data_IF_057399089092
#
_entry.id   IF_057399089092
#
_cell.length_a   1.000
_cell.length_b   1.000
_cell.length_c   1.000
_cell.angle_alpha   90.00
_cell.angle_beta   90.00
_cell.angle_gamma   90.00
#
_symmetry.space_group_name_H-M   'P 1'
#
loop_
_entity.id
_entity.type
_entity.pdbx_description
1 polymer ?
#
# COMPACT_ATOMS: atom_id res chain seq x y z
N UNK A 1 -4.96 -6.60 -30.52
CA UNK A 1 -4.16 -5.78 -31.04
C UNK A 1 -4.92 -5.07 -30.51
N UNK A 2 -4.76 -3.76 -30.02
CA UNK A 2 -5.59 -2.31 -29.70
C UNK A 2 -4.98 -1.13 -30.29
N UNK A 3 -5.34 -0.55 -31.09
CA UNK A 3 -5.18 1.27 -31.62
C UNK A 3 -5.54 2.36 -31.13
N UNK A 4 -4.90 3.00 -30.67
CA UNK A 4 -5.20 4.43 -29.64
C UNK A 4 -4.88 5.58 -30.41
N UNK A 5 -5.66 6.53 -31.04
CA UNK A 5 -5.13 8.13 -31.69
C UNK A 5 -4.84 9.21 -30.58
N UNK A 6 -3.82 8.96 -30.16
CA UNK A 6 -3.48 10.42 -29.30
C UNK A 6 -2.16 11.25 -30.14
N UNK A 7 -2.40 12.76 -29.50
CA UNK A 7 -1.01 13.61 -29.92
C UNK A 7 0.35 12.90 -29.26
N UNK A 8 1.10 13.46 -30.76
CA UNK A 8 2.59 13.19 -29.91
C UNK A 8 3.31 13.55 -28.52
N UNK A 9 3.54 13.02 -28.32
CA UNK A 9 4.08 13.33 -26.86
C UNK A 9 4.35 12.00 -25.58
N UNK A 10 5.07 12.38 -24.85
CA UNK A 10 5.59 11.04 -23.46
C UNK A 10 4.32 10.88 -22.84
N UNK A 11 4.52 9.39 -22.91
CA UNK A 11 3.03 8.88 -22.09
C UNK A 11 3.32 7.91 -21.07
N UNK A 12 2.52 7.72 -20.39
CA UNK A 12 2.60 6.04 -19.58
C UNK A 12 1.68 5.60 -20.44
N UNK A 13 1.59 4.20 -20.43
CA UNK A 13 1.08 3.30 -20.92
C UNK A 13 1.07 1.86 -19.73
N UNK A 14 -0.07 1.52 -19.85
CA UNK A 14 -0.77 0.92 -18.68
C UNK A 14 -1.99 0.18 -19.36
N UNK A 15 -2.01 -1.56 -18.85
CA UNK A 15 -3.18 -1.90 -19.21
C UNK A 15 -3.32 -3.43 -18.42
N UNK A 16 -4.81 -3.68 -17.87
CA UNK A 16 -5.20 -4.41 -17.02
C UNK A 16 -6.31 -5.34 -16.99
N UNK A 17 -6.19 -6.51 -16.82
CA UNK A 17 -7.24 -7.87 -17.35
C UNK A 17 -7.45 -8.85 -16.36
N UNK A 18 -8.78 -8.72 -15.92
CA UNK A 18 -8.97 -9.74 -14.65
C UNK A 18 -9.65 -11.23 -15.33
N UNK A 19 -8.83 -12.28 -15.64
CA UNK A 19 -9.51 -13.59 -16.18
C UNK A 19 -10.49 -14.64 -15.33
N UNK A 20 -11.01 -15.28 -15.44
CA UNK A 20 -11.55 -16.44 -14.06
C UNK A 20 -10.44 -17.95 -14.72
N UNK A 21 -10.22 -18.49 -14.27
CA UNK A 21 -9.58 -19.82 -13.95
C UNK A 21 -10.32 -20.54 -13.19
N UNK A 22 -11.26 -20.94 -13.14
CA UNK A 22 -12.34 -22.09 -12.64
C UNK A 22 -12.65 -21.27 -10.78
N UNK A 23 -12.01 -21.74 -9.66
CA UNK A 23 -12.46 -21.05 -8.34
C UNK A 23 -11.10 -19.49 -8.68
N UNK A 24 -10.52 -19.47 -9.44
CA UNK A 24 -8.97 -18.72 -9.28
C UNK A 24 -9.36 -17.45 -10.08
N UNK A 25 -9.27 -16.44 -9.36
CA UNK A 25 -9.05 -14.68 -9.95
C UNK A 25 -7.54 -14.66 -10.43
N UNK A 26 -7.54 -14.09 -12.35
CA UNK A 26 -5.74 -13.93 -12.37
C UNK A 26 -6.07 -12.81 -13.04
N UNK A 27 -5.01 -11.71 -12.22
CA UNK A 27 -4.87 -10.55 -12.72
C UNK A 27 -3.83 -10.54 -14.07
N UNK A 28 -4.19 -9.66 -14.57
CA UNK A 28 -2.87 -9.69 -16.17
C UNK A 28 -2.86 -8.59 -15.94
N UNK A 29 -1.53 -7.75 -15.87
CA UNK A 29 -1.10 -6.40 -15.51
C UNK A 29 0.24 -5.99 -16.82
N UNK A 30 0.35 -4.63 -17.42
CA UNK A 30 1.19 -4.66 -18.15
C UNK A 30 1.48 -3.04 -17.98
N UNK A 31 2.81 -2.65 -17.74
CA UNK A 31 3.02 -0.90 -17.95
C UNK A 31 4.31 -0.65 -18.86
N UNK A 32 4.21 0.25 -18.87
CA UNK A 32 5.52 0.85 -20.02
C UNK A 32 5.26 2.23 -19.29
N UNK A 33 6.38 3.20 -18.60
CA UNK A 33 6.64 4.60 -18.36
C UNK A 33 7.29 5.43 -19.48
N UNK A 34 7.17 6.55 -19.72
CA UNK A 34 7.34 7.47 -20.14
C UNK A 34 7.96 7.05 -21.71
N UNK A 35 6.95 6.52 -22.50
CA UNK A 35 7.24 6.20 -23.91
C UNK A 35 6.84 7.51 -24.44
N UNK A 36 7.69 8.20 -25.37
CA UNK A 36 7.91 8.85 -26.11
C UNK A 36 6.75 8.21 -27.67
N UNK A 37 5.90 8.91 -27.86
CA UNK A 37 4.71 8.59 -29.04
C UNK A 37 5.07 9.67 -30.06
N UNK A 38 5.25 8.95 -31.12
CA UNK A 38 5.66 10.18 -32.61
C UNK A 38 5.16 10.13 -33.65
N UNK A 39 4.20 10.57 -34.64
CA UNK A 39 4.13 9.98 -35.89
C UNK A 39 4.82 9.18 -36.70
N UNK A 40 4.73 8.70 -37.86
CA UNK A 40 3.17 8.57 -38.50
C UNK A 40 2.60 7.19 -37.19
N UNK A 41 2.75 6.33 -36.60
CA UNK A 41 2.38 5.55 -35.62
C UNK A 41 3.70 4.84 -34.90
N UNK A 42 3.33 5.05 -33.57
CA UNK A 42 4.47 4.30 -32.19
C UNK A 42 4.21 3.02 -31.86
N UNK A 43 4.99 1.88 -32.42
CA UNK A 43 4.48 0.46 -31.50
C UNK A 43 5.10 0.31 -30.29
N UNK A 44 4.17 0.03 -29.66
CA UNK A 44 4.33 -0.50 -27.84
C UNK A 44 3.81 -1.46 -27.71
N UNK A 45 4.78 -2.70 -27.49
CA UNK A 45 4.54 -4.17 -27.12
C UNK A 45 5.03 -3.59 -25.37
N UNK A 46 3.83 -4.16 -24.94
CA UNK A 46 3.22 -4.26 -23.74
C UNK A 46 3.26 -5.80 -22.90
N UNK A 47 4.22 -6.11 -22.22
CA UNK A 47 4.36 -7.10 -21.60
C UNK A 47 3.33 -7.82 -20.28
N UNK A 48 2.65 -8.51 -20.54
CA UNK A 48 1.89 -8.68 -19.64
C UNK A 48 1.89 -10.11 -18.24
N UNK A 49 1.92 -9.36 -17.05
CA UNK A 49 2.34 -10.41 -16.16
C UNK A 49 0.96 -11.04 -15.18
N UNK A 50 1.19 -12.18 -15.12
CA UNK A 50 -0.29 -13.10 -14.12
C UNK A 50 -0.23 -12.81 -12.93
N UNK A 51 -0.88 -12.72 -12.43
CA UNK A 51 -1.13 -12.47 -10.81
C UNK A 51 -2.39 -13.07 -9.83
N UNK A 52 -2.14 -14.29 -8.89
CA UNK A 52 -3.08 -14.08 -8.13
C UNK A 52 -3.78 -13.42 -7.51
N UNK A 53 -4.69 -13.53 -7.37
CA UNK A 53 -6.02 -12.21 -6.36
C UNK A 53 -5.67 -13.20 -4.51
N UNK A 54 -4.89 -11.98 -3.30
CA UNK A 54 -4.93 -12.71 -2.34
C UNK A 54 -6.35 -12.16 -0.95
N UNK A 55 -6.20 -13.32 -0.57
CA UNK A 55 -7.16 -13.65 0.74
C UNK A 55 -6.85 -12.11 1.62
N UNK A 56 -5.82 -11.73 1.30
CA UNK A 56 -5.44 -10.57 2.49
C UNK A 56 -5.22 -9.62 1.80
N UNK A 57 -5.89 -8.26 1.90
CA UNK A 57 -5.50 -7.12 1.07
C UNK A 57 -4.87 -5.40 1.71
N UNK A 58 -4.70 -4.95 1.42
CA UNK A 58 -4.31 -3.24 2.52
C UNK A 58 -5.68 -2.88 1.36
N UNK A 59 -6.54 -2.37 2.54
CA UNK A 59 -8.00 -1.58 2.24
C UNK A 59 -7.85 -0.29 2.25
N UNK A 60 -6.87 0.13 3.36
CA UNK A 60 -6.68 1.43 3.05
C UNK A 60 -5.48 1.88 3.45
N UNK A 61 -4.79 3.23 3.35
CA UNK A 61 -3.71 3.79 3.66
C UNK A 61 -4.15 5.29 3.83
N UNK A 62 -3.90 5.25 4.86
CA UNK A 62 -2.83 7.01 5.72
C UNK A 62 -1.96 7.49 5.84
N UNK A 63 -1.16 7.75 4.53
CA UNK A 63 0.21 8.38 4.96
C UNK A 63 0.41 9.86 4.75
N UNK A 64 -0.78 10.97 4.60
CA UNK A 64 -0.38 12.18 3.69
C UNK A 64 -0.61 13.12 4.92
N UNK A 65 -0.89 12.52 6.15
CA UNK A 65 -1.03 13.54 7.32
C UNK A 65 -2.37 14.46 6.87
N UNK A 66 -2.77 15.36 8.31
CA UNK A 66 -3.61 16.09 8.71
C UNK A 66 -3.52 17.72 8.69
N UNK A 67 -4.08 18.59 8.29
CA UNK A 67 -3.57 20.01 8.86
C UNK A 67 -3.53 20.07 9.88
N UNK A 68 -2.96 21.30 11.05
CA UNK A 68 -2.92 21.40 12.26
C UNK A 68 -4.60 21.96 12.92
N UNK A 69 -4.98 21.96 14.02
CA UNK A 69 -5.71 22.99 14.57
C UNK A 69 -5.83 24.41 14.96
N UNK A 70 -3.88 25.07 14.73
CA UNK A 70 -3.50 25.94 15.11
C UNK A 70 -2.02 25.74 14.32
N UNK A 71 -1.70 27.07 13.61
CA UNK A 71 -0.48 27.04 13.20
C UNK A 71 -0.48 26.36 11.47
N UNK A 72 1.45 26.91 10.83
CA UNK A 72 1.23 26.72 9.60
C UNK A 72 1.77 25.21 9.23
N UNK A 73 2.18 24.52 10.38
CA UNK A 73 2.70 23.23 9.87
C UNK A 73 2.12 21.83 10.08
N UNK A 74 1.79 21.35 9.18
CA UNK A 74 1.20 19.57 8.85
C UNK A 74 1.51 19.04 9.79
N UNK A 75 0.38 17.99 10.60
CA UNK A 75 0.70 16.77 11.22
C UNK A 75 0.85 15.69 10.26
N UNK A 76 1.90 14.77 10.77
CA UNK A 76 2.37 13.67 10.17
C UNK A 76 2.57 12.15 10.83
N UNK A 77 2.68 12.78 11.86
CA UNK A 77 2.99 11.51 12.90
C UNK A 77 1.74 10.83 13.49
N UNK A 78 0.88 10.31 12.62
CA UNK A 78 -0.75 10.18 12.22
C UNK A 78 -0.86 8.62 11.21
N UNK A 79 -0.23 8.24 10.69
CA UNK A 79 0.42 6.77 9.90
C UNK A 79 -0.65 5.56 10.31
N UNK A 80 -1.26 5.27 9.43
CA UNK A 80 -1.77 3.73 9.12
C UNK A 80 -1.88 3.08 7.99
N UNK A 81 -2.31 1.85 8.06
CA UNK A 81 -3.30 1.50 7.61
C UNK A 81 -3.92 0.43 8.03
N UNK A 82 -5.33 -0.36 6.64
CA UNK A 82 -5.98 -0.74 7.32
C UNK A 82 -5.88 -2.54 6.58
N UNK A 83 -6.00 -3.39 6.52
CA UNK A 83 -5.32 -5.09 6.10
C UNK A 83 -7.04 -5.57 6.51
N UNK A 84 -7.35 -5.98 5.40
CA UNK A 84 -8.79 -6.48 5.08
C UNK A 84 -8.57 -8.16 4.43
N UNK A 85 -9.80 -8.90 5.14
CA UNK A 85 -9.89 -10.74 4.59
C UNK A 85 -11.21 -10.26 3.73
N UNK A 86 -10.76 -10.54 2.47
CA UNK A 86 -11.78 -10.68 1.50
C UNK A 86 -12.18 -11.51 0.81
N UNK A 87 -12.06 -12.69 1.67
CA UNK A 87 -12.67 -13.62 1.66
C UNK A 87 -13.44 -14.16 2.13
N UNK A 88 -14.07 -15.15 2.22
CA UNK A 88 -15.53 -16.13 3.02
C UNK A 88 -14.76 -16.43 4.76
N UNK A 89 -13.55 -17.32 4.21
CA UNK A 89 -12.95 -18.03 5.23
C UNK A 89 -11.99 -17.25 5.95
N UNK A 90 -11.73 -17.96 7.22
CA UNK A 90 -10.97 -17.37 8.07
C UNK A 90 -9.55 -17.85 7.68
N UNK A 91 -8.73 -16.47 7.30
CA UNK A 91 -7.17 -16.36 7.16
C UNK A 91 -6.30 -16.30 8.49
N UNK A 92 -5.44 -17.36 7.89
CA UNK A 92 -4.22 -17.27 9.23
C UNK A 92 -3.13 -17.11 8.22
N UNK A 93 -2.33 -16.12 8.73
CA UNK A 93 -1.00 -15.56 8.03
C UNK A 93 0.34 -15.77 9.27
N UNK A 94 0.88 -16.44 9.15
CA UNK A 94 2.53 -16.62 9.47
C UNK A 94 3.31 -15.44 8.77
N UNK A 95 4.33 -14.80 9.67
CA UNK A 95 5.49 -14.01 9.04
C UNK A 95 5.27 -13.17 8.61
N UNK A 96 3.70 -12.60 8.66
CA UNK A 96 3.47 -11.36 8.22
C UNK A 96 4.12 -9.82 8.33
N UNK A 97 5.07 -9.36 7.47
CA UNK A 97 5.63 -8.08 7.10
C UNK A 97 5.20 -7.19 6.24
N UNK A 98 5.57 -6.38 6.32
CA UNK A 98 5.29 -4.67 5.72
C UNK A 98 6.51 -3.80 5.26
N UNK A 99 7.06 -3.65 3.91
CA UNK A 99 8.00 -3.25 3.43
C UNK A 99 7.46 -1.62 2.55
N UNK A 100 8.80 -1.07 1.93
CA UNK A 100 8.80 -0.22 1.27
C UNK A 100 10.13 -0.25 0.20
N UNK A 101 9.32 -0.24 -0.96
CA UNK A 101 10.26 0.09 -2.00
C UNK A 101 10.85 1.34 -2.40
N UNK A 102 12.41 1.32 -2.42
CA UNK A 102 13.27 1.69 -3.17
C UNK A 102 12.94 2.70 -4.04
N UNK A 103 12.66 4.38 -3.99
CA UNK A 103 12.91 5.05 -3.16
C UNK A 103 11.61 5.64 -2.29
N UNK A 104 12.03 6.13 -1.58
CA UNK A 104 11.11 6.50 -0.62
C UNK A 104 10.03 7.41 -1.25
N UNK A 105 10.16 8.37 -2.05
CA UNK A 105 9.32 9.08 -3.03
C UNK A 105 9.76 8.77 -4.66
N UNK A 106 8.28 9.03 -4.81
CA UNK A 106 8.04 8.74 -6.72
C UNK A 106 8.81 9.15 -7.18
N UNK A 107 9.20 10.97 -6.95
CA UNK A 107 9.55 11.83 -7.79
C UNK A 107 11.50 11.58 -7.62
N UNK A 108 11.33 11.28 -6.82
CA UNK A 108 13.06 11.15 -6.34
C UNK A 108 13.88 10.67 -7.43
N UNK A 109 14.94 10.85 -7.89
CA UNK A 109 15.73 9.85 -8.88
C UNK A 109 16.19 8.65 -8.02
N UNK A 110 15.89 7.92 -9.34
CA UNK A 110 16.65 6.50 -8.84
C UNK A 110 17.04 5.63 -9.48
N UNK A 111 18.53 5.18 -9.21
CA UNK A 111 19.46 4.24 -9.69
C UNK A 111 18.73 2.75 -9.88
N UNK A 112 17.41 2.50 -9.55
CA UNK A 112 17.01 1.38 -10.20
C UNK A 112 16.03 1.66 -11.28
N UNK A 113 16.23 2.91 -11.79
CA UNK A 113 15.49 3.34 -12.84
C UNK A 113 16.41 3.21 -14.01
N UNK A 114 16.64 3.22 -15.68
CA UNK A 114 17.46 3.01 -16.21
C UNK A 114 16.34 2.98 -17.83
N UNK A 115 16.46 4.07 -18.32
CA UNK A 115 15.64 4.32 -20.24
C UNK A 115 14.41 4.02 -19.35
N UNK A 116 13.44 4.52 -17.94
CA UNK A 116 12.69 4.33 -18.26
C UNK A 116 11.74 3.11 -17.91
N UNK A 117 12.62 2.28 -17.52
CA UNK A 117 12.61 0.63 -16.95
C UNK A 117 12.96 0.59 -15.63
N UNK A 118 12.69 0.05 -14.83
CA UNK A 118 12.90 -0.83 -13.33
C UNK A 118 14.13 -1.90 -13.66
N UNK A 119 14.94 -1.56 -13.09
CA UNK A 119 16.13 -2.61 -13.38
C UNK A 119 15.93 -4.05 -12.96
N UNK A 120 15.30 -4.43 -11.89
CA UNK A 120 15.41 -5.52 -11.73
C UNK A 120 13.36 -6.13 -12.11
N UNK A 121 13.02 -5.54 -13.21
CA UNK A 121 11.61 -5.77 -13.70
C UNK A 121 11.79 -7.45 -14.34
N UNK A 122 11.41 -8.52 -13.87
CA UNK A 122 11.47 -9.82 -14.44
C UNK A 122 12.46 -10.53 -13.73
N UNK A 123 13.46 -9.55 -12.92
CA UNK A 123 13.78 -10.62 -11.95
C UNK A 123 13.55 -11.51 -10.64
N UNK A 124 12.31 -11.16 -10.40
CA UNK A 124 11.53 -12.05 -9.53
C UNK A 124 11.24 -11.33 -8.02
N UNK A 125 12.37 -10.01 -7.57
CA UNK A 125 12.42 -9.04 -6.85
C UNK A 125 12.10 -8.20 -6.78
N UNK A 126 11.75 -7.63 -5.51
CA UNK A 126 12.17 -5.68 -5.28
C UNK A 126 12.93 -5.57 -4.06
N UNK A 127 13.26 -4.68 -4.73
CA UNK A 127 14.15 -3.71 -3.40
C UNK A 127 13.29 -3.06 -2.03
N UNK A 128 13.34 -3.90 -0.89
CA UNK A 128 12.87 -3.42 0.20
C UNK A 128 13.73 -1.65 1.03
N UNK A 129 13.37 -0.78 1.59
CA UNK A 129 14.35 0.30 1.79
C UNK A 129 14.35 0.10 2.85
N UNK A 130 15.47 0.58 3.43
CA UNK A 130 15.32 0.71 5.17
C UNK A 130 15.27 0.05 6.65
N UNK A 131 13.77 -1.04 6.06
CA UNK A 131 13.86 -2.20 7.05
C UNK A 131 12.78 -2.66 6.89
N UNK A 132 12.37 -3.40 7.71
CA UNK A 132 10.99 -4.47 7.61
C UNK A 132 10.58 -4.56 8.91
N UNK A 133 9.17 -4.30 9.08
CA UNK A 133 8.50 -4.64 10.32
C UNK A 133 7.31 -5.87 9.92
N UNK A 134 7.11 -6.71 10.91
CA UNK A 134 6.33 -7.97 11.21
C UNK A 134 5.67 -8.30 12.15
N UNK A 135 4.75 -8.92 12.05
CA UNK A 135 3.84 -9.19 13.18
C UNK A 135 4.43 -10.71 14.40
N UNK A 136 4.37 -10.06 15.18
CA UNK A 136 5.12 -11.60 16.53
C UNK A 136 4.57 -12.61 16.58
N UNK A 137 3.35 -12.84 15.74
CA UNK A 137 2.95 -13.83 15.29
C UNK A 137 2.03 -14.15 14.50
N UNK A 138 1.47 -15.33 14.01
CA UNK A 138 0.20 -15.79 13.11
C UNK A 138 -1.39 -14.48 13.72
N UNK A 139 -1.03 -13.70 12.13
CA UNK A 139 -2.34 -13.02 12.08
C UNK A 139 -3.82 -13.85 12.05
N UNK A 140 -4.23 -13.86 12.79
CA UNK A 140 -5.43 -14.65 12.19
C UNK A 140 -6.84 -13.94 11.96
N UNK A 141 -7.58 -13.41 10.57
CA UNK A 141 -8.54 -12.84 10.45
C UNK A 141 -9.45 -13.59 10.29
N UNK A 142 -10.89 -12.79 10.88
CA UNK A 142 -12.17 -13.35 10.12
C UNK A 142 -12.70 -13.39 9.05
N UNK A 143 -13.97 -14.12 8.35
CA UNK A 143 -14.20 -13.51 6.57
C UNK A 143 -14.30 -11.94 6.95
N UNK A 144 -14.36 -11.27 5.91
CA UNK A 144 -14.48 -9.84 6.02
C UNK A 144 -14.25 -9.18 6.89
N UNK A 145 -13.51 -9.38 7.90
CA UNK A 145 -13.10 -8.79 9.08
C UNK A 145 -12.04 -7.48 8.55
N UNK A 146 -11.12 -6.91 9.10
CA UNK A 146 -10.51 -5.95 9.31
C UNK A 146 -9.54 -5.61 10.23
N UNK A 147 -8.04 -5.29 10.17
CA UNK A 147 -7.78 -5.14 11.26
C UNK A 147 -6.86 -3.65 11.09
N UNK A 148 -6.42 -2.57 12.08
CA UNK A 148 -5.83 -1.46 11.55
C UNK A 148 -4.46 -1.92 12.42
N UNK A 149 -3.46 -1.07 11.18
CA UNK A 149 -1.63 -0.98 11.62
C UNK A 149 -1.34 0.88 12.09
N UNK A 150 -1.57 1.06 12.99
CA UNK A 150 -0.80 1.91 13.05
C UNK A 150 0.95 2.59 12.79
N UNK A 151 1.39 3.22 11.86
CA UNK A 151 2.73 3.25 11.56
C UNK A 151 3.46 4.37 12.61
N UNK A 152 2.63 5.23 12.96
CA UNK A 152 3.40 6.36 13.40
C UNK A 152 2.39 6.86 14.74
N UNK A 153 2.33 7.34 15.69
CA UNK A 153 1.82 7.65 16.90
C UNK A 153 0.80 6.85 17.58
N UNK A 154 1.06 5.61 17.72
CA UNK A 154 -0.08 4.61 18.50
C UNK A 154 -0.56 5.26 19.33
N UNK A 155 -1.18 6.17 19.59
CA UNK A 155 -2.03 6.94 20.87
C UNK A 155 -3.28 7.75 20.21
N UNK A 156 -3.99 8.11 21.10
CA UNK A 156 -4.93 9.00 20.97
C UNK A 156 -4.43 10.33 20.54
N UNK A 157 -4.35 10.59 19.19
CA UNK A 157 -3.66 11.62 18.24
C UNK A 157 -4.70 13.21 18.79
N UNK A 158 -5.56 12.75 18.41
CA UNK A 158 -7.10 13.93 18.03
C UNK A 158 -7.08 14.88 19.58
N UNK A 159 -6.38 14.70 20.59
CA UNK A 159 -6.60 14.91 21.54
C UNK A 159 -5.30 16.33 21.34
N UNK A 160 -4.51 15.72 20.59
CA UNK A 160 -3.38 17.19 20.19
C UNK A 160 -3.83 18.19 18.69
N UNK A 161 -4.04 16.78 18.00
CA UNK A 161 -4.59 17.63 16.35
C UNK A 161 -6.10 17.07 16.63
N UNK A 162 -7.09 17.93 16.27
CA UNK A 162 -8.44 17.30 16.22
C UNK A 162 -9.04 16.47 14.24
N UNK A 163 -8.19 17.24 13.88
CA UNK A 163 -7.46 16.71 12.82
C UNK A 163 -7.34 15.15 12.62
N UNK A 164 -6.93 14.50 13.21
CA UNK A 164 -5.98 13.15 13.26
C UNK A 164 -6.74 12.36 13.92
N UNK A 165 -5.94 11.18 14.25
CA UNK A 165 -6.90 9.70 14.09
C UNK A 165 -6.38 9.43 15.28
N UNK A 166 -7.28 8.47 16.35
CA UNK A 166 -7.42 8.22 17.64
C UNK A 166 -6.75 6.83 16.99
N UNK A 167 -5.37 5.82 17.56
CA UNK A 167 -5.55 4.66 17.55
C UNK A 167 -5.62 3.95 19.04
N UNK A 168 -6.18 4.71 20.07
CA UNK A 168 -6.44 3.93 21.42
C UNK A 168 -7.42 2.97 21.16
N UNK A 169 -6.57 2.18 20.74
CA UNK A 169 -8.05 1.17 20.81
C UNK A 169 -7.81 -0.45 20.68
N UNK A 170 -7.83 -1.27 21.57
CA UNK A 170 -7.34 -2.65 22.15
C UNK A 170 -7.39 -3.83 21.16
N UNK A 171 -8.26 -3.33 19.93
CA UNK A 171 -7.92 -4.15 18.39
C UNK A 171 -6.87 -3.68 18.05
N UNK A 172 -6.53 -2.60 17.78
CA UNK A 172 -5.14 -2.01 16.69
C UNK A 172 -3.76 -2.66 16.95
N UNK A 173 -3.01 -2.59 16.21
CA UNK A 173 -1.45 -2.77 16.12
C UNK A 173 -0.97 -1.52 15.87
N UNK A 174 0.13 -1.82 16.56
CA UNK A 174 1.06 -0.93 16.54
C UNK A 174 2.79 -1.24 16.20
N UNK A 175 3.15 -0.34 15.03
CA UNK A 175 4.40 -0.18 15.28
C UNK A 175 5.53 0.40 16.26
N UNK A 176 5.82 -0.22 16.67
CA UNK A 176 6.38 -0.20 18.29
C UNK A 176 7.46 -1.08 18.43
N UNK A 177 8.87 -0.71 18.12
CA UNK A 177 10.46 -1.16 18.57
C UNK A 177 11.32 -0.94 18.95
N UNK A 178 11.66 0.08 19.91
CA UNK A 178 12.26 0.86 20.12
C UNK A 178 14.15 0.15 20.53
N UNK A 179 13.68 -1.13 20.64
CA UNK A 179 15.04 -1.62 20.19
C UNK A 179 15.83 -2.48 19.12
N UNK A 180 15.21 -2.27 17.78
CA UNK A 180 15.48 -2.28 16.27
C UNK A 180 15.92 -1.14 15.96
N UNK A 181 16.14 0.10 16.67
CA UNK A 181 16.56 1.30 16.37
C UNK A 181 15.93 2.08 15.94
N UNK A 182 14.70 1.94 15.66
CA UNK A 182 13.54 2.97 15.36
C UNK A 182 12.38 3.41 16.77
N UNK A 183 14.28 4.70 17.40
CA UNK A 183 13.32 4.88 18.95
C UNK A 183 13.26 6.65 18.92
N UNK A 184 12.56 7.06 17.96
CA UNK A 184 12.61 8.66 17.69
C UNK A 184 11.06 8.44 17.88
N UNK A 185 10.99 9.42 19.01
CA UNK A 185 9.87 9.05 20.22
C UNK A 185 8.94 9.84 19.83
N UNK A 186 9.28 11.20 18.88
CA UNK A 186 8.20 11.33 17.71
C UNK A 186 7.21 11.29 17.22
N UNK A 187 7.72 9.72 16.65
CA UNK A 187 7.24 8.99 15.22
C UNK A 187 6.65 8.07 16.33
N UNK A 188 7.17 7.40 16.98
CA UNK A 188 7.06 6.78 17.95
C UNK A 188 6.99 6.62 19.26
N UNK A 189 5.84 7.63 19.96
CA UNK A 189 5.41 7.54 21.24
C UNK A 189 5.35 5.96 22.11
N UNK A 190 5.58 5.72 23.25
CA UNK A 190 4.58 4.57 23.60
C UNK A 190 3.61 4.64 23.46
N UNK A 191 2.69 3.32 23.03
CA UNK A 191 1.82 2.80 22.62
C UNK A 191 0.69 3.31 23.97
N UNK A 192 -0.98 3.74 23.29
CA UNK A 192 -1.72 3.74 24.18
C UNK A 192 -1.86 2.42 25.03
N UNK A 193 -2.01 2.99 26.40
CA UNK A 193 -2.13 1.37 27.47
C UNK A 193 -3.16 0.57 26.75
N UNK A 194 -4.18 1.09 26.20
CA UNK A 194 -5.18 0.15 25.60
C UNK A 194 -4.51 -1.10 24.52
N UNK A 195 -3.49 -0.70 23.96
CA UNK A 195 -2.92 -1.72 22.49
C UNK A 195 -2.04 -2.79 23.73
N UNK A 196 -2.53 -3.88 23.23
CA UNK A 196 -1.08 -4.65 24.27
C UNK A 196 -0.26 -4.63 23.25
N UNK A 197 1.03 -5.53 24.27
CA UNK A 197 1.98 -5.73 23.38
C UNK A 197 2.33 -6.40 22.81
N UNK A 198 1.36 -7.48 22.83
CA UNK A 198 0.98 -8.85 21.61
C UNK A 198 0.79 -8.10 20.07
N UNK A 199 0.22 -6.94 20.24
CA UNK A 199 -0.20 -6.24 19.43
C UNK A 199 1.10 -5.36 18.46
N UNK A 200 2.05 -5.25 19.25
CA UNK A 200 3.44 -4.37 18.47
C UNK A 200 3.81 -5.51 17.68
N UNK A 201 4.22 -4.62 16.15
CA UNK A 201 5.09 -5.27 15.56
C UNK A 201 6.36 -5.10 15.88
N UNK A 202 7.45 -6.00 15.77
CA UNK A 202 8.80 -5.95 15.88
C UNK A 202 9.44 -5.48 14.39
N UNK A 203 11.11 -4.89 14.04
CA UNK A 203 11.61 -4.54 13.30
C UNK A 203 12.46 -5.01 12.89
N UNK A 204 13.30 -4.75 11.86
CA UNK A 204 14.61 -5.11 11.63
C UNK A 204 14.79 -3.81 10.68
N UNK A 205 16.01 -3.19 11.77
CA UNK A 205 16.47 -1.78 10.28
C UNK A 205 17.79 -2.49 10.04
N UNK A 206 18.02 -2.49 8.41
CA UNK A 206 19.19 -2.77 7.71
C UNK A 206 19.51 -1.21 6.93
N UNK A 207 19.09 -0.20 7.15
CA UNK A 207 19.24 1.05 6.86
C UNK A 207 20.16 1.89 7.62
N UNK A 208 19.50 3.39 7.53
CA UNK A 208 20.49 4.48 8.63
C UNK A 208 19.32 5.19 9.27
N UNK A 209 18.76 5.45 10.25
CA UNK A 209 17.89 6.62 10.24
C UNK A 209 17.41 6.07 11.93
N UNK A 210 16.86 6.77 12.48
CA UNK A 210 16.16 6.45 13.66
C UNK A 210 14.52 5.99 13.41
N UNK A 211 14.05 5.97 12.38
CA UNK A 211 12.69 5.72 12.03
C UNK A 211 12.22 5.29 10.66
N UNK A 212 11.32 4.42 10.54
CA UNK A 212 10.84 3.92 8.92
C UNK A 212 10.27 4.83 8.48
N UNK A 213 10.73 5.39 7.46
CA UNK A 213 10.80 6.70 6.76
C UNK A 213 9.51 6.14 5.41
N UNK A 214 8.21 5.62 5.66
CA UNK A 214 7.29 5.88 5.30
C UNK A 214 7.01 7.55 4.52
N UNK A 215 7.14 7.32 3.25
CA UNK A 215 6.55 8.94 2.98
C UNK A 215 5.36 9.52 3.22
N UNK A 216 5.07 10.83 3.08
CA UNK A 216 3.96 11.12 3.39
C UNK A 216 3.44 11.76 2.05
N UNK A 217 4.14 11.83 0.65
CA UNK A 217 3.67 12.04 -0.41
C UNK A 217 3.37 11.13 -1.63
N UNK A 218 4.36 10.26 -1.52
CA UNK A 218 3.94 9.37 -2.62
C UNK A 218 5.36 7.40 -2.23
N UNK A 219 4.70 6.67 -1.19
CA UNK A 219 5.07 5.60 -0.78
C UNK A 219 4.80 4.35 -1.83
N UNK A 220 5.42 3.46 -2.01
CA UNK A 220 5.55 2.51 -2.88
C UNK A 220 5.58 0.93 -1.44
N UNK A 221 4.29 0.81 -1.34
CA UNK A 221 4.16 0.01 -0.06
C UNK A 221 3.86 -1.32 -0.28
N UNK A 222 4.29 -2.44 0.27
CA UNK A 222 3.74 -3.45 0.24
C UNK A 222 3.56 -4.68 1.25
N UNK A 223 2.58 -5.43 1.57
CA UNK A 223 2.77 -6.42 2.27
C UNK A 223 3.41 -8.06 2.23
N UNK A 224 3.95 -8.48 2.59
CA UNK A 224 5.01 -10.24 2.33
C UNK A 224 4.93 -10.51 3.42
N UNK A 225 4.91 -12.51 3.33
CA UNK A 225 5.00 -13.23 4.11
C UNK A 225 6.38 -13.82 3.22
N UNK A 226 7.30 -14.01 4.27
CA UNK A 226 8.53 -15.09 4.43
C UNK A 226 8.10 -16.30 4.20
N UNK A 227 8.67 -17.08 3.27
CA UNK A 227 8.40 -18.51 3.68
C UNK A 227 9.97 -19.31 3.96
N UNK A 228 9.67 -20.19 4.86
CA UNK A 228 10.76 -21.59 4.91
C UNK A 228 11.67 -20.60 6.00
N UNK A 229 11.35 -19.31 6.49
CA UNK A 229 12.97 -18.76 7.17
C UNK A 229 11.64 -17.25 8.11
N UNK A 230 11.48 -16.80 8.88
CA UNK A 230 11.24 -15.67 9.83
C UNK A 230 11.63 -14.71 9.09
N UNK A 231 10.56 -13.43 9.45
CA UNK A 231 11.13 -11.79 8.93
C UNK A 231 12.49 -11.79 9.16
N UNK A 232 12.59 -11.86 10.82
CA UNK A 232 13.86 -11.82 11.38
C UNK A 232 15.21 -11.96 10.87
N UNK A 233 15.24 -13.35 10.74
CA UNK A 233 16.27 -14.25 10.18
C UNK A 233 16.21 -13.63 9.13
N UNK A 234 15.09 -13.78 8.00
CA UNK A 234 15.79 -12.99 6.63
C UNK A 234 16.31 -11.88 6.47
N UNK A 235 15.82 -10.69 6.77
CA UNK A 235 16.10 -9.28 7.14
C UNK A 235 17.56 -9.31 7.53
N UNK A 236 18.32 -10.05 8.98
CA UNK A 236 19.39 -9.73 9.37
C UNK A 236 20.36 -10.86 8.54
N UNK A 237 20.17 -11.35 7.24
CA UNK A 237 21.25 -12.19 6.89
C UNK A 237 21.82 -11.31 5.54
N UNK A 238 23.07 -10.82 5.95
CA UNK A 238 23.82 -10.09 4.95
C UNK A 238 23.58 -10.44 3.05
N UNK A 239 23.39 -11.90 2.99
CA UNK A 239 23.63 -12.48 1.87
C UNK A 239 22.30 -11.64 1.09
N UNK A 240 21.07 -11.11 1.66
CA UNK A 240 19.74 -11.04 1.06
C UNK A 240 19.85 -9.42 1.28
N UNK A 241 20.78 -8.82 1.71
CA UNK A 241 20.68 -7.21 1.36
C UNK A 241 21.62 -6.91 -0.26
N UNK A 242 20.74 -6.41 -1.02
CA UNK A 242 21.41 -5.57 -2.37
C UNK A 242 21.52 -4.12 -1.79
N UNK A 243 21.99 -3.89 -3.40
CA UNK A 243 22.11 -2.22 -3.70
C UNK A 243 22.05 -2.06 -5.12
N UNK A 244 21.20 -0.54 -4.84
CA UNK A 244 20.87 -0.36 -6.56
C UNK A 244 22.69 -0.18 -7.32
N UNK A 245 22.32 -0.18 -9.09
CA UNK A 245 23.40 -0.79 -9.72
C UNK A 245 23.98 1.07 -9.39
N UNK A 246 25.47 1.11 -9.21
CA UNK A 246 26.08 2.04 -9.27
C UNK A 246 25.92 2.78 -7.70
N UNK A 247 25.48 2.20 -6.63
CA UNK A 247 25.50 2.85 -5.36
C UNK A 247 26.47 2.53 -5.01
N UNK A 248 26.94 3.01 -3.44
CA UNK A 248 28.07 3.13 -2.18
C UNK A 248 27.25 1.45 -2.03
N UNK A 249 28.21 0.81 -1.20
CA UNK A 249 27.98 -0.09 -0.22
C UNK A 249 27.88 -0.15 1.28
N UNK A 250 26.52 0.71 1.50
CA UNK A 250 26.43 1.55 2.55
C UNK A 250 25.01 1.30 3.28
N UNK A 251 24.86 1.66 4.34
CA UNK A 251 23.85 1.41 5.30
C UNK A 251 22.88 2.42 4.68
N UNK A 252 23.04 3.53 3.89
CA UNK A 252 21.93 4.74 3.29
C UNK A 252 21.50 3.90 2.29
N UNK A 253 22.39 3.05 1.58
CA UNK A 253 21.88 2.15 0.22
C UNK A 253 21.31 1.24 0.07
N UNK A 254 21.34 0.45 1.37
CA UNK A 254 20.85 -0.99 1.95
C UNK A 254 20.01 -1.20 1.68
N UNK A 255 19.29 -2.47 0.79
CA UNK A 255 17.91 -2.80 0.53
C UNK A 255 17.39 -4.20 0.81
N UNK A 256 16.65 -4.74 1.29
CA UNK A 256 16.91 -6.11 1.65
C UNK A 256 15.51 -6.76 -0.08
N UNK A 257 16.68 -7.83 -0.67
CA UNK A 257 15.71 -8.42 -1.39
C UNK A 257 14.50 -9.07 -1.30
N UNK A 258 13.89 -8.82 -1.68
CA UNK A 258 12.01 -9.58 -1.17
C UNK A 258 11.83 -10.35 -3.23
N UNK A 259 11.31 -11.43 -2.64
CA UNK A 259 11.22 -12.53 -3.70
C UNK A 259 9.64 -11.96 -4.23
N UNK A 260 9.55 -11.27 -5.30
CA UNK A 260 7.62 -11.27 -5.80
C UNK A 260 6.84 -12.40 -5.28
N UNK A 261 7.04 -13.14 -5.17
CA UNK A 261 6.61 -14.35 -5.24
C UNK A 261 5.98 -14.51 -3.47
N UNK A 262 6.53 -13.78 -2.70
CA UNK A 262 6.29 -13.62 -1.11
C UNK A 262 5.39 -11.92 -1.01
N UNK A 263 5.44 -11.07 -1.82
CA UNK A 263 4.49 -10.01 -1.74
C UNK A 263 3.25 -10.90 -1.89
N UNK A 264 2.12 -10.44 -1.00
CA UNK A 264 0.71 -10.53 -0.84
C UNK A 264 0.00 -9.75 -1.62
N UNK A 265 0.23 -8.28 -1.61
CA UNK A 265 -0.33 -6.96 -1.98
C UNK A 265 0.81 -5.88 -1.81
N UNK A 266 0.54 -4.70 -2.95
CA UNK A 266 1.53 -3.77 -3.24
C UNK A 266 0.38 -2.45 -3.55
N UNK A 267 0.70 -1.25 -2.72
CA UNK A 267 0.35 -0.07 -3.42
C UNK A 267 1.52 0.70 -3.74
N UNK A 268 0.99 1.35 -5.11
CA UNK A 268 2.19 2.41 -5.49
C UNK A 268 1.10 3.36 -5.84
N UNK A 269 1.93 4.82 -4.77
CA UNK A 269 1.50 5.97 -4.60
C UNK A 269 2.19 7.17 -4.83
N UNK A 270 1.47 8.05 -6.23
CA UNK A 270 1.91 9.14 -6.43
C UNK A 270 1.23 10.18 -5.62
N UNK A 271 2.56 11.49 -5.60
CA UNK A 271 1.51 12.76 -5.09
C UNK A 271 1.16 13.22 -6.52
N UNK A 272 -0.42 13.85 -6.34
CA UNK A 272 -0.93 15.19 -6.96
C UNK A 272 -0.27 15.77 -7.74
N UNK A 273 0.74 16.56 -6.57
CA UNK A 273 1.77 17.84 -7.25
C UNK A 273 2.74 17.40 -7.76
N UNK A 274 3.11 15.84 -7.86
CA UNK A 274 4.07 15.75 -8.59
C UNK A 274 4.01 14.93 -9.82
N UNK A 275 2.85 14.74 -10.21
CA UNK A 275 2.71 13.58 -11.35
C UNK A 275 3.60 13.36 -12.26
N UNK A 276 4.05 14.30 -12.96
CA UNK A 276 4.74 14.40 -14.26
C UNK A 276 6.17 13.71 -13.68
N UNK A 277 6.97 13.97 -12.68
CA UNK A 277 7.79 13.33 -12.16
C UNK A 277 7.97 12.27 -11.35
N UNK A 278 6.96 11.63 -11.21
CA UNK A 278 7.04 10.35 -10.60
C UNK A 278 7.59 9.61 -11.29
N UNK A 279 8.07 8.28 -10.62
CA UNK A 279 8.06 6.94 -11.43
C UNK A 279 7.93 5.96 -10.82
N UNK A 280 7.40 4.84 -11.56
CA UNK A 280 7.00 3.79 -10.67
C UNK A 280 7.72 3.06 -10.25
N UNK A 281 7.76 1.83 -8.79
CA UNK A 281 8.76 1.52 -8.58
C UNK A 281 8.39 -0.36 -8.27
N UNK A 282 6.98 -0.40 -7.80
CA UNK A 282 6.13 -1.94 -8.09
C UNK A 282 6.49 -2.57 -9.37
N UNK A 283 6.79 -3.33 -9.72
CA UNK A 283 6.88 -3.89 -11.08
C UNK A 283 5.27 -4.41 -11.25
N UNK A 284 4.66 -4.77 -12.57
CA UNK A 284 3.25 -4.64 -13.09
C UNK A 284 2.76 -6.01 -12.37
N UNK A 285 3.57 -6.85 -11.86
CA UNK A 285 3.16 -7.93 -11.27
C UNK A 285 2.61 -7.73 -9.84
N UNK A 286 2.56 -7.16 -9.64
CA UNK A 286 2.48 -6.28 -8.13
C UNK A 286 1.66 -5.37 -8.30
N UNK A 287 1.50 -4.33 -9.01
CA UNK A 287 1.15 -3.10 -8.99
C UNK A 287 1.26 -2.32 -10.53
N UNK A 288 0.61 -2.78 -11.22
CA UNK A 288 0.51 -1.90 -12.56
C UNK A 288 -0.02 -0.31 -12.84
N UNK A 289 -0.39 0.08 -11.97
CA UNK A 289 -0.78 1.31 -11.90
C UNK A 289 0.15 2.16 -10.76
N UNK A 290 -0.99 3.12 -9.85
CA UNK A 290 -0.98 4.38 -9.16
C UNK A 290 -1.98 4.78 -9.02
N UNK A 291 -2.00 5.01 -7.62
CA UNK A 291 -2.76 5.56 -7.38
C UNK A 291 -2.65 7.39 -6.73
N UNK A 292 -3.49 8.42 -6.85
CA UNK A 292 -2.52 9.94 -6.59
C UNK A 292 -3.36 10.17 -4.95
N UNK A 293 -1.94 10.99 -4.42
CA UNK A 293 -2.55 11.18 -3.18
C UNK A 293 -2.39 13.00 -2.59
N UNK A 294 -3.19 13.49 -2.71
CA UNK A 294 -3.39 15.14 -2.02
C UNK A 294 -3.05 15.11 -0.41
N UNK A 295 -1.54 14.99 -0.18
CA UNK A 295 -1.06 15.16 1.30
C UNK A 295 -1.32 16.07 2.11
N UNK A 296 -1.31 16.15 3.53
CA UNK A 296 -1.45 16.98 4.37
C UNK A 296 -3.12 17.49 4.74
N UNK A 297 -3.97 16.94 3.92
CA UNK A 297 -5.28 17.11 4.01
C UNK A 297 -5.83 16.05 5.03
N UNK A 298 -5.41 14.98 5.34
CA UNK A 298 -6.28 13.69 6.32
C UNK A 298 -6.56 13.07 5.36
N UNK A 299 -6.43 13.37 4.10
CA UNK A 299 -6.71 11.95 2.65
C UNK A 299 -6.12 10.50 2.98
N UNK A 300 -6.97 9.65 2.60
CA UNK A 300 -6.89 8.44 2.52
C UNK A 300 -6.81 8.07 1.13
N UNK A 301 -6.01 6.54 0.69
CA UNK A 301 -6.44 5.90 -0.08
C UNK A 301 -6.86 4.77 -0.02
N UNK A 302 -8.39 4.58 -0.51
CA UNK A 302 -9.25 3.39 -0.14
C UNK A 302 -9.56 2.61 -1.26
N UNK A 303 -9.75 1.77 -1.21
CA UNK A 303 -9.53 0.40 -2.18
C UNK A 303 -11.21 0.31 -2.79
N UNK A 304 -11.53 0.38 -4.00
CA UNK A 304 -12.39 0.86 -4.33
C UNK A 304 -13.68 -0.92 -4.26
N UNK A 305 -14.76 -0.82 -4.17
CA UNK A 305 -15.97 -2.05 -3.86
C UNK A 305 -15.43 -3.11 -5.40
N UNK A 306 -15.35 -3.90 -5.21
CA UNK A 306 -15.72 -5.13 -6.28
C UNK A 306 -17.35 -5.15 -6.62
N UNK A 307 -18.12 -4.49 -7.06
CA UNK A 307 -19.88 -4.48 -7.01
C UNK A 307 -20.02 -5.87 -7.44
N UNK A 308 -19.24 -6.27 -8.28
CA UNK A 308 -20.19 -7.78 -9.12
C UNK A 308 -19.88 -8.75 -8.37
N UNK A 309 -18.97 -8.83 -7.52
CA UNK A 309 -18.89 -9.83 -6.11
C UNK A 309 -19.04 -9.33 -4.99
N UNK A 310 -19.21 -8.61 -5.04
CA UNK A 310 -19.83 -7.68 -3.49
C UNK A 310 -21.42 -8.01 -3.48
N UNK A 311 -22.25 -7.94 -4.86
CA UNK A 311 -23.46 -8.16 -5.07
C UNK A 311 -23.52 -9.71 -5.17
N UNK A 312 -22.99 -10.52 -5.20
CA UNK A 312 -23.04 -11.97 -5.66
C UNK A 312 -23.51 -12.64 -4.27
N UNK A 313 -22.56 -12.02 -3.07
CA UNK A 313 -23.03 -12.59 -1.88
C UNK A 313 -24.76 -12.44 -1.33
N UNK A 314 -25.43 -13.88 -1.07
CA UNK A 314 -26.90 -13.76 -0.69
C UNK A 314 -27.05 -13.12 0.33
N UNK A 315 -26.39 -12.93 1.36
CA UNK A 315 -26.04 -12.68 2.70
C UNK A 315 -26.10 -10.57 2.68
N UNK A 316 -25.63 -10.40 1.61
CA UNK A 316 -25.91 -9.02 0.91
C UNK A 316 -27.14 -7.89 0.60
N UNK A 317 -28.26 -9.29 0.72
CA UNK A 317 -29.09 -8.82 0.11
C UNK A 317 -29.93 -7.72 0.99
N UNK A 318 -30.17 -6.58 0.46
CA UNK A 318 -31.09 -5.45 1.51
C UNK A 318 -30.09 -4.61 2.31
N UNK A 319 -28.75 -4.84 2.40
CA UNK A 319 -27.80 -4.29 3.50
C UNK A 319 -26.87 -3.45 2.54
N UNK A 320 -26.53 -3.91 1.37
CA UNK A 320 -25.83 -2.32 0.52
C UNK A 320 -26.56 -0.80 0.37
N UNK A 321 -25.61 -0.19 0.71
CA UNK A 321 -25.82 1.60 1.04
C UNK A 321 -25.18 1.78 -0.20
N UNK A 322 -25.92 2.56 -1.30
CA UNK A 322 -25.10 3.20 -2.58
C UNK A 322 -25.56 4.81 -2.30
N UNK A 323 -25.11 5.51 -3.06
CA UNK A 323 -24.58 6.83 -2.93
C UNK A 323 -23.64 7.81 -2.43
N UNK A 324 -22.08 6.72 -2.82
CA UNK A 324 -20.97 7.17 -2.15
C UNK A 324 -20.20 8.69 -2.43
N UNK A 325 -20.18 9.05 -1.30
CA UNK A 325 -19.75 10.25 -1.29
C UNK A 325 -18.52 11.30 -0.98
N UNK A 326 -17.53 10.12 -0.63
CA UNK A 326 -16.39 10.56 0.30
C UNK A 326 -15.10 10.49 -0.74
N UNK A 327 -14.94 10.22 -1.81
CA UNK A 327 -14.24 10.63 -3.04
C UNK A 327 -13.72 12.10 -2.87
N UNK A 328 -12.30 12.43 -3.33
CA UNK A 328 -11.76 13.24 -3.51
C UNK A 328 -12.03 14.08 -5.18
N UNK A 329 -10.97 13.70 -5.84
CA UNK A 329 -11.84 13.71 -7.39
C UNK A 329 -12.93 12.99 -8.15
N UNK A 330 -12.37 11.44 -7.76
CA UNK A 330 -13.04 10.49 -8.66
C UNK A 330 -13.48 9.83 -7.12
N UNK A 331 -14.83 9.03 -6.87
CA UNK A 331 -15.38 8.29 -6.26
C UNK A 331 -15.10 6.96 -6.33
N UNK A 332 -15.58 5.82 -5.17
CA UNK A 332 -15.76 4.64 -5.85
C UNK A 332 -16.55 4.16 -7.08
N UNK A 333 -16.24 3.62 -8.32
CA UNK A 333 -16.56 3.59 -9.12
C UNK A 333 -17.73 2.45 -9.48
N UNK A 334 -18.00 1.90 -8.11
CA UNK A 334 -19.37 1.03 -8.06
C UNK A 334 -20.79 1.69 -7.57
N UNK A 335 -20.49 2.68 -6.71
CA UNK A 335 -21.52 3.81 -6.12
C UNK A 335 -21.56 2.76 -5.17
N UNK A 336 -21.02 1.82 -4.41
CA UNK A 336 -21.56 1.49 -3.01
C UNK A 336 -20.85 2.12 -2.18
N UNK A 337 -21.34 2.77 -0.88
CA UNK A 337 -20.75 3.34 0.41
C UNK A 337 -20.56 1.77 1.19
N UNK A 338 -19.11 1.11 1.08
CA UNK A 338 -18.54 0.30 1.31
C UNK A 338 -18.73 0.32 3.56
N UNK A 339 -18.25 1.78 3.83
CA UNK A 339 -18.55 1.75 4.99
C UNK A 339 -20.03 1.75 6.14
N UNK A 340 -21.03 2.28 5.23
CA UNK A 340 -22.30 2.53 5.69
C UNK A 340 -22.61 1.07 5.04
N UNK A 341 -22.32 0.39 4.81
CA UNK A 341 -23.12 -0.77 3.93
C UNK A 341 -22.63 -2.03 5.19
N UNK A 342 -21.32 -1.68 5.90
CA UNK A 342 -20.74 -2.70 6.95
C UNK A 342 -21.28 -2.36 7.78
N UNK A 343 -21.77 -1.37 8.35
CA UNK A 343 -22.63 -0.68 9.45
C UNK A 343 -24.07 -1.38 9.63
N UNK A 344 -24.84 -1.27 8.13
CA UNK A 344 -25.63 -2.64 7.62
C UNK A 344 -25.71 -3.96 8.24
N UNK A 345 -24.26 -4.66 8.15
CA UNK A 345 -24.19 -5.80 8.44
C UNK A 345 -23.84 -6.31 7.07
N UNK A 346 -23.88 -6.19 5.94
CA UNK A 346 -22.98 -6.13 4.68
C UNK A 346 -21.59 -7.08 4.60
N UNK A 347 -21.03 -7.75 4.20
CA UNK A 347 -19.90 -7.91 3.78
C UNK A 347 -19.37 -7.38 2.30
N UNK A 348 -18.33 -6.97 2.19
CA UNK A 348 -17.87 -6.04 0.96
C UNK A 348 -16.33 -7.05 0.56
N UNK A 349 -16.38 -6.96 -0.69
CA UNK A 349 -15.61 -7.45 -1.68
C UNK A 349 -15.11 -6.64 -2.30
N UNK A 350 -13.24 -6.30 -2.01
CA UNK A 350 -12.65 -4.88 -2.51
C UNK A 350 -12.23 -5.47 -4.02
N UNK A 351 -11.63 -4.27 -4.87
CA UNK A 351 -11.40 -4.84 -6.26
C UNK A 351 -10.21 -4.92 -5.57
N UNK A 352 -9.42 -6.26 -6.59
CA UNK A 352 -8.10 -5.99 -6.46
C UNK A 352 -7.67 -6.83 -7.65
N UNK A 353 -7.39 -5.87 -8.98
CA UNK A 353 -6.70 -5.97 -10.03
C UNK A 353 -5.11 -6.09 -9.68
N UNK A 354 -4.29 -5.67 -9.31
CA UNK A 354 -2.96 -5.57 -9.01
C UNK A 354 -2.47 -4.13 -9.64
N UNK A 355 -3.08 -3.45 -9.50
CA UNK A 355 -3.28 -2.16 -10.20
C UNK A 355 -4.44 -0.56 -9.63
N UNK A 356 -3.22 -0.28 -8.95
CA UNK A 356 -3.45 1.12 -7.78
C UNK A 356 -3.89 1.97 -8.54
N UNK A 357 -4.26 1.95 -10.01
CA UNK A 357 -5.58 2.67 -10.76
C UNK A 357 -6.81 2.49 -10.88
N UNK A 358 -6.63 1.82 -10.85
CA UNK A 358 -8.44 0.63 -10.61
C UNK A 358 -8.87 0.35 -9.20
N UNK A 359 -7.83 0.21 -8.67
CA UNK A 359 -7.99 -0.37 -7.43
C UNK A 359 -8.70 0.49 -6.14
N UNK A 360 -7.56 1.95 -6.28
CA UNK A 360 -8.08 2.59 -5.12
C UNK A 360 -8.44 3.97 -6.22
N UNK A 361 -8.82 4.68 -4.92
CA UNK A 361 -9.37 6.03 -5.36
C UNK A 361 -8.83 7.35 -3.94
N UNK A 362 -9.29 7.77 -3.91
CA UNK A 362 -8.76 9.28 -3.12
C UNK A 362 -9.65 9.93 -2.45
N UNK A 363 -9.82 9.49 -1.01
CA UNK A 363 -10.50 9.48 0.29
C UNK A 363 -10.79 10.55 1.33
N UNK A 364 -11.48 11.52 1.45
CA UNK A 364 -11.67 12.65 2.31
C UNK A 364 -11.26 12.26 3.77
N UNK A 365 -11.23 11.07 4.16
CA UNK A 365 -11.34 10.63 5.56
C UNK A 365 -10.43 9.39 5.47
N UNK A 366 -10.15 9.24 7.12
CA UNK A 366 -9.74 7.90 7.01
C UNK A 366 -10.79 7.02 7.68
N UNK A 367 -10.99 5.90 7.42
CA UNK A 367 -12.25 5.23 8.20
C UNK A 367 -12.35 5.17 9.57
N UNK A 368 -11.09 5.01 10.25
CA UNK A 368 -11.87 5.05 11.71
C UNK A 368 -11.55 6.53 12.17
N UNK A 369 -11.58 7.71 11.39
CA UNK A 369 -11.62 8.93 11.61
C UNK A 369 -12.84 9.16 12.99
N UNK A 370 -13.02 8.91 13.88
CA UNK A 370 -14.25 9.42 14.77
C UNK A 370 -14.95 8.48 15.15
N UNK A 371 -14.22 7.08 15.26
CA UNK A 371 -14.75 5.99 15.87
C UNK A 371 -13.85 5.71 17.15
#
# INVERSE_FOLDING_TARGET
MAEFNVPAGIYDVRSSATRGDGIWKLNLNGNKSKVVVSPPTTEIKLEMKLSKAAQIIIKELYNGGCQPDKGDLFFQMDKGFILYNNGGEVAVINNLAVGIVDPYNAQAPSKWLKNGKLVYDGQGYIPGIHGIWYFQGPLVMQPYSQIVVNVNGAIDNTKAFSNSVNYANKDYYAMYDPESGYDNKRYYPSPSELIPTSHYLKAVEYGQGNGWTLSVTSPAMFIFQTKGVTPRNYATNVSNIIYAPGAAVDKVNANLKIPNEWVIDGIEVFSSAYTNKSAKRLPAEIDGGSVLLTYQLGHTLYRNVDKEETEKLPENKGKLVYGYTMGVSTGDPSGIDAEASIKNGAHIIYMDTNNSTNDFHERKAFSIKGK
#
